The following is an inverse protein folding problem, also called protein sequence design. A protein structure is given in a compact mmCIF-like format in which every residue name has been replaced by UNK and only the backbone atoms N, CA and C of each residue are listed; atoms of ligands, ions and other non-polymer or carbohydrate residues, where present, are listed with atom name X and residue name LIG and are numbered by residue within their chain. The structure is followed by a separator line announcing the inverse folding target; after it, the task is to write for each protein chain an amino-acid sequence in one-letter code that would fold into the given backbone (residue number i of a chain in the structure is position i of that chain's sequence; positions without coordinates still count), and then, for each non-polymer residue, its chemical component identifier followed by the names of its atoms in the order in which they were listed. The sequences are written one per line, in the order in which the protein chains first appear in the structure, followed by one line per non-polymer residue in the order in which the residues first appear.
data_IF_350807347638
#
_entry.id   IF_350807347638
#
_cell.length_a   1.000
_cell.length_b   1.000
_cell.length_c   1.000
_cell.angle_alpha   90.00
_cell.angle_beta   90.00
_cell.angle_gamma   90.00
#
_symmetry.space_group_name_H-M   'P 1'
#
loop_
_entity.id
_entity.type
_entity.pdbx_description
1 polymer ?
#
# COMPACT_ATOMS: atom_id res chain seq x y z
N UNK A 1 -6.63 -31.17 34.54
CA UNK A 1 -7.45 -30.72 34.49
C UNK A 1 -8.37 -30.65 33.13
N UNK A 2 -9.48 -31.15 32.64
CA UNK A 2 -10.08 -31.78 31.49
C UNK A 2 -10.56 -30.56 30.71
N UNK A 3 -9.76 -30.30 29.78
CA UNK A 3 -10.71 -28.95 28.76
C UNK A 3 -11.92 -29.54 28.06
N UNK A 4 -13.26 -28.68 28.21
CA UNK A 4 -14.37 -29.25 28.15
C UNK A 4 -14.55 -28.31 27.02
N UNK A 5 -14.72 -29.22 25.54
CA UNK A 5 -14.79 -28.93 23.92
C UNK A 5 -16.21 -28.13 23.84
N UNK A 6 -16.38 -27.26 24.29
CA UNK A 6 -17.81 -26.60 23.27
C UNK A 6 -18.38 -26.81 22.45
N UNK A 7 -19.22 -27.61 21.86
CA UNK A 7 -19.85 -28.12 20.66
C UNK A 7 -19.93 -26.83 19.98
N UNK A 8 -20.15 -26.81 18.69
CA UNK A 8 -20.80 -25.55 17.86
C UNK A 8 -22.43 -25.27 18.03
N UNK A 9 -23.43 -26.33 18.38
CA UNK A 9 -24.71 -26.47 18.95
C UNK A 9 -24.46 -25.25 20.23
N UNK A 10 -24.02 -25.26 20.79
CA UNK A 10 -24.33 -24.93 22.34
C UNK A 10 -23.69 -23.23 22.27
N UNK A 11 -22.77 -23.31 21.64
CA UNK A 11 -22.30 -21.37 21.23
C UNK A 11 -23.63 -21.02 20.78
N UNK A 12 -24.32 -21.71 19.73
CA UNK A 12 -25.40 -21.19 19.07
C UNK A 12 -26.64 -20.41 19.82
N UNK A 13 -26.33 -21.08 20.78
CA UNK A 13 -27.99 -21.02 21.49
C UNK A 13 -27.60 -19.93 22.77
N UNK A 14 -25.96 -19.31 23.26
CA UNK A 14 -25.81 -18.69 23.76
C UNK A 14 -25.53 -17.13 23.22
N UNK A 15 -25.37 -17.22 22.21
CA UNK A 15 -25.98 -16.08 20.94
C UNK A 15 -27.15 -15.79 20.77
N UNK A 16 -28.21 -16.45 20.95
CA UNK A 16 -29.17 -16.33 20.68
C UNK A 16 -30.17 -15.74 21.23
N UNK A 17 -29.69 -15.92 22.69
CA UNK A 17 -30.64 -15.33 24.14
C UNK A 17 -30.40 -13.86 24.48
N UNK A 18 -29.24 -13.18 24.00
CA UNK A 18 -29.03 -12.17 25.20
C UNK A 18 -28.92 -10.88 23.89
N UNK A 19 -29.05 -10.82 22.77
CA UNK A 19 -28.98 -9.92 21.65
C UNK A 19 -30.94 -9.40 21.55
N UNK A 20 -31.77 -10.13 21.82
CA UNK A 20 -33.03 -9.44 21.91
C UNK A 20 -33.51 -7.75 23.07
N UNK A 21 -33.44 -7.59 23.75
CA UNK A 21 -33.25 -7.18 24.67
C UNK A 21 -32.88 -5.48 25.15
N UNK A 22 -31.91 -5.28 24.16
CA UNK A 22 -31.45 -4.08 24.01
C UNK A 22 -31.07 -3.57 22.69
N UNK A 23 -31.90 -3.60 21.83
CA UNK A 23 -31.97 -3.17 20.09
C UNK A 23 -33.09 -2.23 20.08
N UNK A 24 -33.99 -1.98 21.71
CA UNK A 24 -34.97 -1.60 21.46
C UNK A 24 -35.20 0.24 22.00
N UNK A 25 -34.14 0.72 21.89
CA UNK A 25 -33.99 2.06 22.74
C UNK A 25 -33.30 2.97 22.05
N UNK A 26 -32.80 2.63 20.53
CA UNK A 26 -31.84 3.78 19.98
C UNK A 26 -32.63 4.16 18.12
N UNK A 27 -33.64 3.91 18.30
CA UNK A 27 -34.41 4.50 16.65
C UNK A 27 -34.14 5.80 16.15
N UNK A 28 -33.04 6.35 16.73
CA UNK A 28 -32.24 7.61 15.97
C UNK A 28 -31.96 6.77 14.41
N UNK A 29 -32.38 7.66 13.32
CA UNK A 29 -31.31 7.17 12.20
C UNK A 29 -29.88 7.10 12.63
N UNK A 30 -28.84 6.16 12.58
CA UNK A 30 -27.65 6.28 12.85
C UNK A 30 -27.57 6.16 11.29
N UNK A 31 -26.84 7.53 10.79
CA UNK A 31 -26.40 7.53 9.45
C UNK A 31 -25.24 6.72 9.29
N UNK A 32 -25.21 5.81 8.68
CA UNK A 32 -24.20 5.13 8.04
C UNK A 32 -22.85 5.67 8.22
N UNK A 33 -21.50 5.34 8.49
CA UNK A 33 -20.30 6.47 8.52
C UNK A 33 -19.84 5.81 7.06
N UNK A 34 -19.67 6.54 6.23
CA UNK A 34 -18.97 7.03 5.07
C UNK A 34 -17.34 7.63 5.00
N UNK A 35 -16.37 6.65 4.83
CA UNK A 35 -15.17 7.41 4.37
C UNK A 35 -15.07 8.80 4.19
N UNK A 36 -15.72 9.14 3.14
CA UNK A 36 -15.84 10.21 2.62
C UNK A 36 -16.17 11.32 3.95
N UNK A 37 -16.84 11.15 4.75
CA UNK A 37 -17.61 11.87 5.89
C UNK A 37 -16.07 12.10 6.67
N UNK A 38 -15.13 11.36 6.77
CA UNK A 38 -13.62 11.96 7.47
C UNK A 38 -13.22 13.35 7.05
N UNK A 39 -13.39 13.86 5.55
CA UNK A 39 -13.07 14.46 4.76
C UNK A 39 -13.73 16.03 4.62
N UNK A 40 -15.38 15.98 5.19
CA UNK A 40 -16.27 17.17 5.05
C UNK A 40 -15.80 18.03 5.95
N UNK A 41 -15.36 17.91 7.43
CA UNK A 41 -14.88 18.83 8.05
C UNK A 41 -13.93 18.80 8.60
N UNK A 42 -12.92 18.70 7.67
CA UNK A 42 -11.56 18.38 8.30
C UNK A 42 -10.72 19.76 8.58
N UNK A 43 -10.28 19.32 9.79
CA UNK A 43 -9.57 20.45 10.38
C UNK A 43 -8.15 20.48 9.80
N UNK A 44 -7.68 21.97 9.66
CA UNK A 44 -6.43 21.93 9.19
C UNK A 44 -5.17 21.41 10.25
N UNK A 45 -4.48 20.93 9.66
CA UNK A 45 -3.10 20.14 10.22
C UNK A 45 -2.46 21.59 10.74
N UNK A 46 -2.06 20.96 12.07
CA UNK A 46 -0.87 22.11 12.81
C UNK A 46 0.51 22.46 12.17
N UNK A 47 1.31 23.42 11.65
CA UNK A 47 2.47 23.20 11.11
C UNK A 47 3.78 23.31 12.41
N UNK A 48 4.66 23.05 12.09
CA UNK A 48 5.47 23.09 13.02
C UNK A 48 5.82 21.74 14.42
N UNK A 49 4.16 21.11 14.29
CA UNK A 49 4.28 19.90 14.88
C UNK A 49 4.45 18.35 14.48
N UNK A 50 5.04 18.39 12.98
CA UNK A 50 5.44 17.07 12.39
C UNK A 50 6.46 16.31 13.22
N UNK A 51 6.51 14.78 13.57
CA UNK A 51 7.01 14.20 14.35
C UNK A 51 8.34 14.02 13.57
N UNK A 52 9.47 13.86 14.18
CA UNK A 52 11.07 13.48 13.33
C UNK A 52 11.37 11.98 13.97
N UNK A 53 11.95 11.26 13.16
CA UNK A 53 12.86 10.62 13.58
C UNK A 53 14.37 10.83 13.25
N UNK A 54 14.93 10.06 13.84
CA UNK A 54 16.46 10.73 13.46
C UNK A 54 17.47 9.63 12.93
N UNK A 55 17.86 9.71 12.16
CA UNK A 55 18.57 9.00 10.83
C UNK A 55 20.02 8.49 11.80
N UNK A 56 19.92 7.31 12.14
CA UNK A 56 21.35 6.58 12.92
C UNK A 56 22.89 6.66 12.47
N UNK A 57 22.78 6.68 11.08
CA UNK A 57 23.95 7.12 10.17
C UNK A 57 24.50 8.56 10.18
N UNK A 58 23.51 9.46 9.65
CA UNK A 58 23.54 11.13 9.87
C UNK A 58 23.36 11.74 10.78
N UNK A 59 22.53 11.75 11.86
CA UNK A 59 21.95 12.33 12.31
C UNK A 59 20.85 13.52 11.85
N UNK A 60 20.62 13.42 10.76
CA UNK A 60 19.33 14.19 10.44
C UNK A 60 17.95 13.70 10.90
N UNK A 61 17.11 14.66 10.54
CA UNK A 61 15.60 14.52 11.23
C UNK A 61 14.61 14.49 10.37
N UNK A 62 14.19 12.98 9.98
CA UNK A 62 13.34 13.03 8.95
C UNK A 62 12.02 12.78 8.78
N UNK A 63 10.98 13.66 8.28
CA UNK A 63 9.60 13.25 9.05
C UNK A 63 8.63 12.21 9.08
N UNK A 64 8.11 11.38 9.99
CA UNK A 64 7.81 10.35 10.02
C UNK A 64 6.77 10.21 9.08
N UNK A 65 5.88 11.30 8.46
CA UNK A 65 5.16 11.02 7.29
C UNK A 65 6.31 11.33 5.99
N UNK A 66 6.56 10.31 5.34
CA UNK A 66 7.14 10.38 4.42
C UNK A 66 6.01 10.26 2.90
N UNK A 67 6.16 11.46 1.52
CA UNK A 67 5.44 11.68 0.79
C UNK A 67 5.75 10.74 -0.50
N UNK A 68 4.76 9.52 -0.75
CA UNK A 68 5.27 8.75 -1.66
C UNK A 68 4.12 9.22 -3.06
N UNK A 69 5.29 9.19 -3.97
CA UNK A 69 5.06 9.84 -5.52
C UNK A 69 4.38 8.77 -6.38
N UNK A 70 4.21 7.38 -5.68
CA UNK A 70 3.28 6.32 -6.73
C UNK A 70 2.15 6.48 -7.39
N UNK A 71 1.20 7.42 -7.02
CA UNK A 71 -0.17 7.73 -6.85
C UNK A 71 -0.70 8.86 -7.07
N UNK A 72 -0.13 9.80 -8.18
CA UNK A 72 0.03 11.40 -8.73
C UNK A 72 -1.27 11.52 -8.88
N UNK A 73 -1.79 13.06 -8.67
CA UNK A 73 -3.25 13.06 -9.13
C UNK A 73 -3.14 13.63 -10.57
N UNK A 74 -4.12 13.13 -11.69
CA UNK A 74 -4.53 13.50 -12.74
C UNK A 74 -5.15 14.48 -13.11
N UNK A 75 -5.08 15.23 -14.58
CA UNK A 75 -5.69 15.87 -14.60
C UNK A 75 -7.28 15.38 -14.43
N UNK A 76 -8.65 16.38 -14.06
CA UNK A 76 -10.12 15.97 -14.26
C UNK A 76 -10.63 14.89 -15.79
N UNK A 77 -10.72 14.10 -15.65
CA UNK A 77 -11.31 13.75 -16.91
C UNK A 77 -10.35 12.98 -18.16
N UNK A 78 -9.02 12.85 -17.71
CA UNK A 78 -8.02 12.56 -18.29
C UNK A 78 -6.81 11.77 -17.37
N UNK A 79 -6.93 10.40 -17.31
CA UNK A 79 -6.34 9.59 -16.13
C UNK A 79 -5.02 9.56 -16.95
N UNK A 80 -4.83 9.95 -18.07
CA UNK A 80 -3.31 9.60 -18.79
C UNK A 80 -2.45 10.60 -18.98
N UNK A 81 -3.00 11.70 -18.05
CA UNK A 81 -2.05 13.26 -17.82
C UNK A 81 -2.36 13.39 -16.27
N UNK A 82 -0.92 13.68 -16.04
CA UNK A 82 -0.68 14.39 -14.50
C UNK A 82 -1.05 15.59 -14.16
N UNK A 83 -1.70 16.11 -13.31
CA UNK A 83 -1.48 17.39 -12.40
C UNK A 83 -0.31 18.06 -12.16
N UNK A 84 0.33 18.91 -12.70
CA UNK A 84 1.67 18.93 -12.68
C UNK A 84 1.31 20.36 -11.15
N UNK A 85 0.33 21.03 -11.38
CA UNK A 85 -0.18 22.18 -10.96
C UNK A 85 -0.39 21.74 -9.62
N UNK A 86 -1.25 20.41 -9.29
CA UNK A 86 -2.12 19.68 -8.51
C UNK A 86 -0.28 19.37 -7.05
N UNK A 87 0.07 18.42 -8.13
CA UNK A 87 1.60 18.26 -7.53
C UNK A 87 2.63 18.74 -7.43
N UNK A 88 2.30 20.06 -7.64
CA UNK A 88 3.24 21.43 -6.98
C UNK A 88 2.55 21.88 -5.79
N UNK A 89 1.12 21.92 -5.59
CA UNK A 89 0.85 22.70 -4.37
C UNK A 89 0.69 21.14 -3.00
N UNK A 90 0.27 20.41 -3.51
CA UNK A 90 0.52 19.40 -2.60
C UNK A 90 1.91 18.68 -2.15
N UNK A 91 3.31 19.45 -2.71
CA UNK A 91 4.21 18.89 -2.47
C UNK A 91 5.05 20.62 -1.49
N UNK A 92 4.23 21.51 -2.46
CA UNK A 92 4.57 23.04 -1.14
C UNK A 92 3.90 23.14 0.33
N UNK A 93 2.29 22.38 0.17
CA UNK A 93 1.71 22.02 1.20
C UNK A 93 1.90 21.32 2.49
N UNK A 94 2.92 20.03 2.30
CA UNK A 94 3.82 19.17 2.62
C UNK A 94 4.95 19.89 3.39
N UNK A 95 5.72 20.34 2.72
CA UNK A 95 6.89 21.27 3.46
C UNK A 95 6.42 21.77 4.04
N UNK A 96 5.62 22.96 3.90
CA UNK A 96 5.12 23.65 4.76
C UNK A 96 4.91 23.01 6.48
N UNK A 97 3.97 22.03 5.66
CA UNK A 97 3.82 21.12 7.33
C UNK A 97 4.48 20.08 8.08
N UNK A 98 5.96 20.46 7.23
CA UNK A 98 7.22 19.43 7.78
C UNK A 98 7.58 18.28 7.26
N UNK A 99 6.95 17.74 6.34
CA UNK A 99 7.25 16.76 5.58
C UNK A 99 9.00 17.18 4.90
N UNK A 100 9.63 16.02 4.66
CA UNK A 100 11.23 16.42 4.45
C UNK A 100 11.75 15.07 3.45
N UNK A 101 11.02 13.85 3.26
CA UNK A 101 11.16 12.86 2.83
C UNK A 101 10.20 12.49 1.17
N UNK A 102 10.53 12.74 0.26
CA UNK A 102 9.70 12.13 -0.82
C UNK A 102 10.46 10.71 -1.65
N UNK A 103 9.54 9.83 -1.83
CA UNK A 103 9.82 8.66 -2.57
C UNK A 103 9.42 8.47 -3.68
N UNK A 104 10.02 8.45 -4.68
CA UNK A 104 9.93 7.68 -6.06
C UNK A 104 10.17 7.06 -6.60
N UNK A 105 10.30 6.62 -7.85
CA UNK A 105 10.91 5.48 -9.06
C UNK A 105 10.70 5.90 -10.42
N UNK A 106 12.10 5.62 -10.85
CA UNK A 106 11.41 5.12 -12.22
C UNK A 106 10.45 4.25 -13.37
N UNK A 107 9.96 3.52 -12.49
CA UNK A 107 8.63 2.63 -12.34
C UNK A 107 7.39 3.14 -12.20
N UNK A 108 7.51 4.26 -11.31
CA UNK A 108 6.12 4.91 -11.10
C UNK A 108 5.46 5.78 -11.83
N UNK A 109 3.50 5.95 -12.06
CA UNK A 109 3.71 6.93 -13.02
C UNK A 109 3.81 6.27 -14.37
N UNK A 110 3.81 5.23 -15.19
CA UNK A 110 4.33 5.03 -16.41
C UNK A 110 5.73 5.90 -16.48
N UNK A 111 6.49 6.32 -15.54
CA UNK A 111 8.19 6.74 -16.04
C UNK A 111 8.02 8.15 -15.58
N UNK A 112 7.29 8.84 -15.41
CA UNK A 112 6.89 10.10 -15.03
C UNK A 112 7.09 10.85 -13.53
N UNK A 113 6.91 10.24 -12.93
CA UNK A 113 7.11 10.16 -11.42
C UNK A 113 8.14 10.69 -10.97
N UNK A 114 8.86 10.86 -11.57
CA UNK A 114 10.51 11.08 -11.10
C UNK A 114 10.37 12.72 -11.98
N UNK A 115 10.25 13.08 -12.65
CA UNK A 115 10.00 14.34 -13.11
C UNK A 115 8.95 15.20 -13.09
N UNK A 116 8.07 14.83 -12.52
CA UNK A 116 6.58 15.58 -12.02
C UNK A 116 7.08 16.08 -10.57
N UNK A 117 8.15 15.32 -9.73
CA UNK A 117 8.66 15.32 -7.99
C UNK A 117 9.87 16.13 -8.15
N UNK A 118 10.67 16.09 -9.25
CA UNK A 118 11.50 16.72 -9.82
C UNK A 118 11.65 18.27 -10.15
N UNK A 119 10.53 18.59 -10.80
CA UNK A 119 9.80 19.92 -11.33
C UNK A 119 8.89 20.46 -9.86
N UNK A 120 8.57 19.66 -8.98
CA UNK A 120 7.93 20.12 -7.95
C UNK A 120 9.01 20.65 -6.77
N UNK A 121 10.43 20.15 -6.49
CA UNK A 121 10.75 20.28 -5.72
C UNK A 121 12.12 21.05 -6.38
N UNK A 122 12.28 21.10 -6.77
CA UNK A 122 12.99 22.68 -8.19
C UNK A 122 12.81 23.75 -7.05
N UNK A 123 11.13 24.05 -6.85
CA UNK A 123 11.11 25.74 -6.51
C UNK A 123 11.44 25.44 -5.22
N UNK A 124 12.19 24.64 -4.51
CA UNK A 124 12.24 24.53 -3.09
C UNK A 124 13.90 24.60 -2.74
N UNK A 125 14.63 24.89 -1.37
CA UNK A 125 16.15 24.81 -1.65
C UNK A 125 16.27 23.11 -1.08
N UNK A 126 17.07 22.71 -1.83
CA UNK A 126 17.84 21.18 -1.82
C UNK A 126 18.05 20.82 -0.37
N UNK A 127 18.21 21.96 0.84
CA UNK A 127 18.72 21.45 1.91
C UNK A 127 17.56 21.10 2.46
N UNK A 128 16.17 21.68 2.31
CA UNK A 128 14.39 21.37 2.84
C UNK A 128 14.06 19.95 2.96
N UNK A 129 14.60 19.31 1.63
CA UNK A 129 14.22 18.00 1.68
C UNK A 129 15.11 16.72 1.23
N UNK A 130 15.03 15.60 0.99
CA UNK A 130 15.40 14.40 1.06
C UNK A 130 14.70 13.84 0.11
N UNK A 131 15.42 13.43 -0.96
CA UNK A 131 14.84 12.47 -2.30
C UNK A 131 15.14 11.03 -2.59
N UNK A 132 14.20 10.26 -2.49
CA UNK A 132 14.28 8.53 -2.73
C UNK A 132 14.25 8.08 -3.59
N UNK A 133 15.11 7.96 -4.71
CA UNK A 133 14.42 7.05 -5.67
C UNK A 133 15.28 5.46 -5.68
N UNK A 134 14.61 4.49 -6.78
CA UNK A 134 15.04 3.16 -6.33
C UNK A 134 15.67 2.71 -8.33
N UNK A 135 16.40 1.65 -8.31
CA UNK A 135 17.10 0.88 -9.42
C UNK A 135 15.83 -0.17 -9.95
N UNK A 136 15.11 0.38 -10.74
CA UNK A 136 13.90 -0.42 -11.43
C UNK A 136 14.23 -1.63 -12.57
N UNK A 137 15.51 -1.96 -12.61
CA UNK A 137 15.93 -2.24 -13.65
C UNK A 137 15.15 -3.86 -13.95
N UNK A 138 14.00 -4.22 -14.63
CA UNK A 138 13.32 -5.30 -14.39
C UNK A 138 13.50 -5.76 -15.95
N UNK A 139 13.37 -4.54 -17.36
CA UNK A 139 13.24 -5.22 -18.16
C UNK A 139 14.97 -5.49 -18.53
N UNK A 140 14.99 -6.94 -19.61
CA UNK A 140 16.08 -7.28 -19.69
C UNK A 140 17.38 -6.14 -20.30
N UNK A 141 17.28 -5.25 -20.88
CA UNK A 141 17.57 -4.31 -21.38
C UNK A 141 18.08 -3.40 -20.20
N UNK A 142 17.14 -3.33 -19.09
CA UNK A 142 18.04 -1.95 -17.81
C UNK A 142 18.98 -2.98 -17.11
N UNK A 143 18.62 -4.39 -16.95
CA UNK A 143 19.27 -5.88 -16.35
C UNK A 143 21.18 -5.27 -16.18
N UNK A 144 21.23 -5.12 -17.75
CA UNK A 144 22.53 -5.27 -17.94
C UNK A 144 23.30 -3.98 -17.16
N UNK A 145 24.56 -3.85 -17.41
CA UNK A 145 25.31 -2.93 -16.39
C UNK A 145 25.48 -1.56 -17.30
N UNK A 146 25.79 -1.54 -18.17
CA UNK A 146 25.41 -0.09 -18.80
C UNK A 146 23.15 0.62 -18.60
N UNK A 147 22.70 -0.31 -19.03
CA UNK A 147 21.26 -0.02 -18.72
C UNK A 147 21.15 0.40 -17.58
N UNK A 148 21.62 -0.24 -16.46
CA UNK A 148 21.29 0.00 -15.19
C UNK A 148 21.93 1.47 -14.78
N UNK A 149 22.98 2.01 -15.04
CA UNK A 149 23.64 2.99 -14.94
C UNK A 149 23.35 3.55 -15.90
N UNK A 150 22.90 3.74 -17.35
CA UNK A 150 21.76 4.48 -17.83
C UNK A 150 20.28 5.35 -16.52
N UNK A 151 20.15 4.23 -16.24
CA UNK A 151 19.06 4.60 -15.62
C UNK A 151 18.91 5.25 -14.42
N UNK A 152 20.44 4.71 -13.66
CA UNK A 152 20.42 5.46 -12.47
C UNK A 152 21.12 7.01 -12.73
N UNK A 153 21.99 7.41 -13.45
CA UNK A 153 22.16 8.80 -14.31
C UNK A 153 20.53 9.60 -14.54
N UNK A 154 19.99 8.97 -15.53
CA UNK A 154 18.72 9.34 -15.82
C UNK A 154 17.98 9.42 -14.53
N UNK A 155 17.63 9.44 -13.71
CA UNK A 155 16.64 9.79 -12.21
C UNK A 155 17.32 11.18 -11.71
N UNK A 156 18.64 11.01 -11.97
CA UNK A 156 19.58 12.13 -10.82
C UNK A 156 18.77 13.09 -12.04
N UNK A 157 18.82 13.25 -13.58
CA UNK A 157 18.38 13.85 -14.33
C UNK A 157 16.92 14.16 -14.24
N UNK A 158 16.30 13.64 -14.40
CA UNK A 158 14.55 13.73 -14.53
C UNK A 158 14.55 14.41 -12.94
N UNK A 159 14.74 13.88 -11.62
CA UNK A 159 14.97 14.76 -10.31
C UNK A 159 15.57 16.23 -10.09
N UNK A 160 16.24 16.67 -11.10
CA UNK A 160 17.25 17.80 -11.51
C UNK A 160 17.95 17.79 -10.27
N UNK A 161 18.93 16.40 -9.77
CA UNK A 161 19.43 16.53 -8.48
C UNK A 161 21.05 16.50 -9.05
N UNK A 162 21.99 16.19 -7.95
CA UNK A 162 23.58 16.38 -8.20
C UNK A 162 23.67 14.67 -7.12
N UNK A 163 22.72 14.63 -6.13
CA UNK A 163 23.19 13.48 -5.41
C UNK A 163 21.72 13.19 -4.58
N UNK A 164 21.75 11.70 -4.77
CA UNK A 164 20.62 11.25 -4.16
C UNK A 164 20.54 11.10 -2.73
N UNK A 165 19.60 10.92 -2.14
CA UNK A 165 19.59 11.11 -0.18
C UNK A 165 19.66 9.38 0.45
N UNK A 166 18.47 9.06 -0.50
CA UNK A 166 18.13 7.36 -0.29
C UNK A 166 17.63 6.54 -1.62
N UNK A 167 19.39 5.85 -1.80
CA UNK A 167 18.75 5.12 -2.95
C UNK A 167 18.45 3.68 -2.78
N UNK A 168 17.47 2.86 -3.42
CA UNK A 168 17.49 1.76 -3.15
C UNK A 168 17.37 0.72 -4.29
N UNK A 169 17.48 -0.49 -3.87
CA UNK A 169 17.78 -1.73 -5.18
C UNK A 169 16.20 -1.75 -5.11
N UNK A 170 15.63 -1.90 -6.34
CA UNK A 170 13.61 -2.23 -6.20
C UNK A 170 12.90 -3.53 -6.22
N UNK A 171 12.09 -3.77 -5.27
CA UNK A 171 11.65 -4.99 -5.15
C UNK A 171 12.48 -6.43 -5.51
N UNK A 172 13.19 -6.15 -4.32
CA UNK A 172 14.22 -7.11 -4.19
C UNK A 172 13.23 -8.63 -3.44
N UNK A 173 13.10 -9.85 -4.01
CA UNK A 173 12.74 -10.62 -3.11
C UNK A 173 11.22 -11.24 -4.29
N UNK A 174 10.75 -10.94 -4.98
CA UNK A 174 9.81 -10.96 -6.01
C UNK A 174 10.00 -12.24 -6.64
N UNK A 175 11.31 -12.40 -7.01
CA UNK A 175 11.73 -13.76 -8.13
C UNK A 175 12.43 -14.51 -7.53
N UNK A 176 13.28 -14.21 -6.42
CA UNK A 176 14.14 -15.16 -5.61
C UNK A 176 15.43 -15.10 -5.37
N UNK A 177 16.88 -15.46 -5.72
CA UNK A 177 18.30 -15.84 -5.57
C UNK A 177 18.69 -15.48 -6.86
N UNK A 178 18.20 -16.05 -8.13
CA UNK A 178 18.78 -16.05 -9.47
C UNK A 178 18.17 -14.56 -10.28
N UNK A 179 17.10 -13.62 -9.59
CA UNK A 179 16.78 -12.27 -10.14
C UNK A 179 17.85 -11.52 -9.05
N UNK A 180 17.87 -11.41 -8.25
CA UNK A 180 19.40 -10.46 -7.05
C UNK A 180 20.56 -11.07 -8.17
N UNK A 181 20.72 -12.01 -8.54
CA UNK A 181 21.95 -12.10 -8.93
C UNK A 181 22.28 -11.11 -10.47
N UNK A 182 21.19 -11.71 -10.93
CA UNK A 182 21.06 -10.78 -12.53
C UNK A 182 20.67 -9.56 -12.24
N UNK A 183 20.38 -9.28 -11.62
CA UNK A 183 19.90 -8.00 -11.40
C UNK A 183 21.21 -6.80 -11.13
N UNK A 184 22.03 -7.42 -10.06
CA UNK A 184 22.73 -6.30 -8.90
C UNK A 184 24.29 -7.25 -8.99
N UNK A 185 24.35 -8.80 -8.55
CA UNK A 185 24.98 -9.16 -8.31
C UNK A 185 26.25 -9.67 -9.95
N UNK A 186 25.87 -10.19 -10.43
CA UNK A 186 26.78 -10.78 -11.55
C UNK A 186 26.87 -9.46 -12.88
N UNK A 187 26.14 -8.86 -12.66
CA UNK A 187 25.99 -7.79 -13.29
C UNK A 187 27.10 -6.41 -13.10
N UNK A 188 27.42 -6.54 -12.02
CA UNK A 188 28.44 -5.88 -10.93
C UNK A 188 27.67 -4.47 -10.70
N UNK A 189 26.63 -4.50 -10.74
CA UNK A 189 25.52 -3.32 -10.68
C UNK A 189 25.77 -2.91 -8.68
N UNK A 190 25.70 -4.16 -8.34
CA UNK A 190 25.65 -3.45 -6.53
C UNK A 190 27.20 -2.94 -6.25
N UNK A 191 28.56 -3.07 -6.83
CA UNK A 191 29.82 -2.43 -6.87
C UNK A 191 29.76 -1.17 -7.51
N UNK A 192 29.04 -0.72 -8.32
CA UNK A 192 28.72 0.32 -8.84
C UNK A 192 28.26 1.27 -7.75
N UNK A 193 27.17 0.91 -7.67
CA UNK A 193 26.07 1.90 -6.58
C UNK A 193 27.29 1.79 -5.47
N UNK A 194 27.63 1.14 -5.05
CA UNK A 194 28.21 1.37 -3.27
C UNK A 194 29.68 2.12 -3.69
N UNK A 195 30.02 1.96 -4.62
CA UNK A 195 31.19 3.51 -5.31
C UNK A 195 30.39 4.70 -5.22
N UNK A 196 29.01 4.68 -5.99
CA UNK A 196 28.69 6.04 -5.81
C UNK A 196 28.43 6.32 -4.30
N UNK A 197 27.86 5.30 -3.75
CA UNK A 197 27.96 5.88 -2.17
C UNK A 197 29.22 6.77 -1.04
N UNK A 198 30.16 5.64 -1.48
CA UNK A 198 31.56 6.22 -1.49
C UNK A 198 31.63 7.62 -1.90
N UNK A 199 31.10 8.02 -3.24
CA UNK A 199 31.35 8.93 -3.89
C UNK A 199 30.39 10.56 -3.25
N UNK A 200 29.96 10.14 -2.53
CA UNK A 200 28.79 10.75 -1.99
C UNK A 200 27.41 11.32 -2.93
N UNK A 201 27.21 10.51 -4.32
CA UNK A 201 26.33 10.73 -4.85
C UNK A 201 25.24 10.13 -4.72
N UNK A 202 25.12 8.89 -3.84
CA UNK A 202 24.19 8.32 -2.64
C UNK A 202 24.78 8.13 -1.39
N UNK A 203 23.86 8.85 -0.66
CA UNK A 203 23.81 9.45 0.96
C UNK A 203 24.07 7.85 1.40
N UNK A 204 22.31 7.87 1.44
CA UNK A 204 21.99 6.59 2.11
C UNK A 204 21.93 5.59 0.94
N UNK A 205 22.61 4.11 1.22
CA UNK A 205 21.72 2.84 0.07
C UNK A 205 21.20 2.02 1.21
N UNK A 206 19.82 1.54 0.43
CA UNK A 206 19.61 0.70 0.87
C UNK A 206 18.85 -0.49 -0.63
N UNK A 207 17.63 -1.18 0.26
CA UNK A 207 16.67 -1.90 -0.54
C UNK A 207 15.31 -2.08 0.04
N UNK A 208 14.38 -2.11 -1.13
CA UNK A 208 12.92 -2.45 -0.86
C UNK A 208 12.70 -3.64 -1.23
N UNK A 209 12.04 -4.07 -0.40
CA UNK A 209 11.83 -6.50 -0.06
C UNK A 209 10.18 -6.45 -0.58
N UNK A 210 10.23 -7.40 -1.36
CA UNK A 210 9.27 -8.27 -1.37
C UNK A 210 9.29 -9.37 -1.44
N UNK A 211 8.80 -10.50 -1.17
CA UNK A 211 8.48 -12.09 -1.51
C UNK A 211 9.52 -13.21 -0.78
N UNK A 212 10.49 -13.77 -1.66
CA UNK A 212 11.19 -14.53 -1.05
C UNK A 212 12.23 -14.37 -0.02
N UNK A 213 12.01 -14.78 1.47
CA UNK A 213 12.52 -14.29 2.63
C UNK A 213 14.32 -15.10 2.25
N UNK A 214 14.64 -16.14 1.58
CA UNK A 214 15.73 -15.84 1.62
C UNK A 214 16.54 -14.89 1.17
N UNK A 215 16.06 -14.23 -0.40
CA UNK A 215 17.00 -13.19 -0.64
C UNK A 215 16.69 -12.00 0.57
N UNK A 216 16.19 -11.85 1.11
CA UNK A 216 15.88 -11.07 2.37
C UNK A 216 16.98 -11.43 3.67
N UNK A 217 17.45 -12.55 4.04
CA UNK A 217 17.91 -13.03 4.56
C UNK A 217 19.28 -13.31 4.57
N UNK A 218 19.82 -13.43 3.31
CA UNK A 218 20.95 -13.11 1.93
C UNK A 218 21.51 -11.58 2.40
N UNK A 219 20.64 -10.74 2.32
CA UNK A 219 21.03 -9.03 1.85
C UNK A 219 21.80 -8.84 3.40
N UNK A 220 21.16 -9.32 4.36
CA UNK A 220 21.07 -9.05 5.90
C UNK A 220 22.67 -9.88 6.70
N UNK A 221 22.51 -10.98 5.81
CA UNK A 221 24.13 -11.77 6.08
C UNK A 221 25.38 -11.05 5.78
N UNK A 222 25.01 -10.75 4.63
CA UNK A 222 26.03 -9.48 4.16
C UNK A 222 25.81 -8.24 4.85
N UNK A 223 25.24 -7.45 5.56
CA UNK A 223 25.40 -6.52 6.03
C UNK A 223 26.68 -5.45 6.41
N UNK A 224 27.53 -6.04 6.82
CA UNK A 224 28.80 -6.44 7.63
C UNK A 224 30.12 -5.72 5.59
N UNK A 225 29.44 -6.47 4.70
CA UNK A 225 30.01 -6.11 2.99
C UNK A 225 29.45 -4.66 2.98
N UNK A 226 28.20 -5.06 2.50
CA UNK A 226 27.12 -3.54 2.15
C UNK A 226 26.96 -2.82 2.61
N UNK A 227 26.91 -2.60 3.82
CA UNK A 227 26.52 -1.52 4.97
C UNK A 227 25.11 -0.85 4.79
N UNK A 228 24.35 -1.98 4.45
CA UNK A 228 22.88 -1.13 4.34
C UNK A 228 22.31 -0.23 5.44
N UNK A 229 22.19 1.15 4.99
CA UNK A 229 21.94 2.62 5.84
C UNK A 229 20.34 2.42 6.03
N UNK A 230 19.86 1.75 5.35
CA UNK A 230 17.93 1.66 5.76
C UNK A 230 17.17 0.47 4.76
N UNK A 231 16.20 0.17 5.20
CA UNK A 231 15.45 -0.88 4.47
C UNK A 231 14.25 -0.61 4.62
N UNK A 232 13.50 -0.69 3.32
CA UNK A 232 11.83 -0.18 2.86
C UNK A 232 11.54 -1.71 2.98
N UNK A 233 10.26 -2.14 4.07
CA UNK A 233 9.39 -3.34 4.08
C UNK A 233 7.96 -2.22 3.91
N UNK A 234 7.18 -3.78 3.83
CA UNK A 234 5.32 -3.92 4.33
C UNK A 234 5.01 -3.73 5.63
N UNK A 235 4.79 -2.80 6.15
CA UNK A 235 4.63 -3.16 7.44
C UNK A 235 3.08 -2.09 7.97
N UNK A 236 1.61 -3.05 8.42
CA UNK A 236 0.61 -2.55 8.75
C UNK A 236 -0.14 -3.42 9.53
N UNK A 237 -0.98 -3.71 10.37
CA UNK A 237 -1.24 -4.42 11.35
C UNK A 237 -1.92 -5.38 10.80
N UNK A 238 -2.11 -5.91 9.55
CA UNK A 238 -2.66 -7.02 8.78
C UNK A 238 -1.74 -8.11 8.73
N UNK A 239 0.02 -7.16 7.90
CA UNK A 239 1.07 -8.08 7.35
C UNK A 239 2.19 -8.17 8.18
N UNK A 240 1.62 -8.35 9.79
CA UNK A 240 2.19 -8.10 10.78
C UNK A 240 2.35 -9.62 11.29
N UNK A 241 1.04 -10.32 11.23
CA UNK A 241 1.41 -11.46 11.57
C UNK A 241 0.47 -12.38 10.19
N UNK A 242 0.01 -11.69 9.54
CA UNK A 242 -1.27 -12.44 8.46
C UNK A 242 -0.47 -11.97 6.79
N UNK A 243 0.80 -11.31 6.54
CA UNK A 243 1.35 -10.94 5.15
C UNK A 243 0.96 -12.85 4.21
N UNK A 244 1.78 -13.57 5.39
CA UNK A 244 1.91 -15.19 3.85
C UNK A 244 0.35 -15.50 3.95
N UNK A 245 -0.57 -15.04 4.69
CA UNK A 245 -2.29 -15.90 4.52
C UNK A 245 -2.76 -14.93 3.27
N UNK A 246 -2.46 -13.78 3.27
CA UNK A 246 -2.61 -13.02 2.34
C UNK A 246 -2.02 -13.10 1.10
N UNK A 247 -0.86 -13.44 0.91
CA UNK A 247 0.35 -13.62 -0.45
C UNK A 247 1.04 -14.71 0.61
N UNK A 248 1.11 -15.80 -0.25
CA UNK A 248 1.81 -17.07 0.14
C UNK A 248 3.45 -16.66 -0.02
N UNK A 249 4.01 -15.54 -1.06
CA UNK A 249 5.29 -15.11 -1.60
C UNK A 249 5.67 -14.67 0.09
N UNK A 250 4.47 -13.43 0.52
CA UNK A 250 5.25 -12.60 1.45
C UNK A 250 5.49 -13.45 2.55
N UNK A 251 6.50 -11.99 3.34
CA UNK A 251 6.83 -13.06 4.81
C UNK A 251 6.08 -11.73 5.72
N UNK A 252 5.45 -12.57 6.86
CA UNK A 252 5.28 -11.07 8.25
C UNK A 252 6.32 -10.13 8.77
N UNK A 253 5.45 -9.13 8.77
CA UNK A 253 6.39 -7.70 8.44
C UNK A 253 6.93 -7.62 10.33
N UNK A 254 6.31 -8.43 11.33
CA UNK A 254 6.92 -8.90 13.01
C UNK A 254 8.65 -9.37 12.61
N UNK A 255 8.46 -10.67 11.95
CA UNK A 255 10.01 -10.89 11.36
C UNK A 255 10.91 -9.92 10.69
N UNK A 256 10.39 -9.75 9.67
CA UNK A 256 11.05 -8.59 8.86
C UNK A 256 11.49 -7.37 9.35
N UNK A 257 10.90 -6.61 10.34
CA UNK A 257 11.53 -5.45 11.36
C UNK A 257 11.76 -6.01 12.59
N UNK A 258 12.04 -7.13 12.91
CA UNK A 258 12.79 -7.92 14.07
C UNK A 258 14.08 -7.78 14.14
N UNK A 259 14.47 -8.58 12.89
CA UNK A 259 15.60 -8.81 11.79
C UNK A 259 16.48 -7.43 11.68
N UNK A 260 15.72 -5.96 11.18
CA UNK A 260 16.40 -4.87 11.34
C UNK A 260 17.11 -4.57 12.74
N UNK A 261 15.99 -4.69 13.51
CA UNK A 261 15.73 -4.12 14.53
C UNK A 261 17.38 -5.09 15.33
N UNK A 262 17.53 -6.14 15.46
CA UNK A 262 18.88 -6.66 15.91
C UNK A 262 20.16 -6.00 15.44
N UNK A 263 19.93 -5.10 14.19
CA UNK A 263 21.70 -4.76 13.23
C UNK A 263 21.44 -3.04 12.94
N UNK A 264 20.37 -3.10 14.26
CA UNK A 264 20.67 -1.03 14.05
C UNK A 264 19.78 -0.62 12.74
N UNK A 265 19.06 -1.64 11.95
CA UNK A 265 19.23 -0.84 10.92
C UNK A 265 18.02 -0.51 10.76
N UNK A 266 17.64 1.13 9.94
CA UNK A 266 15.74 1.35 10.53
C UNK A 266 15.34 1.15 8.85
N UNK A 267 13.84 0.71 9.41
CA UNK A 267 13.07 0.49 8.51
C UNK A 267 12.14 1.81 8.18
N UNK A 268 12.24 2.06 6.59
CA UNK A 268 11.47 2.70 5.94
C UNK A 268 9.88 1.89 5.90
N UNK A 269 8.81 2.44 5.84
CA UNK A 269 7.47 1.66 5.88
C UNK A 269 6.76 2.02 4.49
N UNK A 270 6.63 1.15 3.46
CA UNK A 270 5.26 1.03 2.48
C UNK A 270 4.46 0.30 2.91
N UNK A 271 3.39 0.36 2.02
CA UNK A 271 2.24 -0.39 2.33
C UNK A 271 1.15 -0.18 3.97
N UNK A 272 1.02 1.07 4.54
CA UNK A 272 0.33 1.04 5.70
C UNK A 272 -1.06 1.09 5.03
N UNK A 273 -1.21 1.45 4.34
CA UNK A 273 -3.06 1.50 4.11
C UNK A 273 -3.20 0.04 3.27
N UNK A 274 -2.33 -0.61 2.78
CA UNK A 274 -2.39 -1.98 1.46
C UNK A 274 -2.92 -1.66 0.42
N UNK A 275 -2.61 -0.27 -0.41
CA UNK A 275 -3.22 0.68 -0.96
C UNK A 275 -4.64 1.13 -0.92
N UNK A 276 -5.14 1.28 -0.11
CA UNK A 276 -6.52 1.59 0.62
C UNK A 276 -7.06 0.58 1.17
N UNK A 277 -6.83 -0.72 1.31
CA UNK A 277 -7.76 -1.57 1.58
C UNK A 277 -7.83 -1.79 3.08
N UNK A 278 -7.36 -1.40 3.80
CA UNK A 278 -7.24 -1.06 4.98
C UNK A 278 -8.30 -0.07 5.77
N UNK A 279 -8.68 0.95 4.76
CA UNK A 279 -9.74 2.07 4.87
C UNK A 279 -11.21 1.40 3.72
N UNK A 280 -11.05 0.42 3.05
CA UNK A 280 -12.04 -0.01 2.30
C UNK A 280 -12.72 -1.05 2.98
N UNK A 281 -12.90 -1.45 4.63
CA UNK A 281 -13.24 -2.17 5.14
C UNK A 281 -14.91 -2.67 5.30
N UNK A 282 -15.51 -3.86 5.27
CA UNK A 282 -17.02 -3.92 5.54
C UNK A 282 -17.24 -2.44 6.60
N UNK A 283 -18.58 -2.27 6.17
CA UNK A 283 -19.06 -1.00 7.45
C UNK A 283 -19.01 -1.43 8.67
N UNK A 284 -19.45 -2.63 9.15
CA UNK A 284 -19.24 -2.74 10.54
C UNK A 284 -18.48 -2.17 11.07
N UNK A 285 -16.90 -3.03 10.51
CA UNK A 285 -15.43 -2.62 11.14
C UNK A 285 -15.11 -1.39 11.09
N UNK A 286 -15.56 -0.17 9.78
CA UNK A 286 -15.37 1.47 9.97
C UNK A 286 -15.99 1.61 11.29
N UNK A 287 -17.34 1.34 11.58
CA UNK A 287 -17.86 2.16 12.22
C UNK A 287 -17.38 1.83 13.94
N UNK A 288 -16.96 0.62 13.77
CA UNK A 288 -16.07 -0.31 15.11
C UNK A 288 -14.97 0.65 15.55
N UNK A 289 -14.59 0.86 14.65
CA UNK A 289 -12.61 1.82 14.41
C UNK A 289 -13.05 3.86 14.63
N UNK A 290 -14.15 3.72 14.20
CA UNK A 290 -14.85 5.46 14.10
C UNK A 290 -15.36 5.47 15.61
N UNK A 291 -15.70 4.57 16.36
CA UNK A 291 -16.41 4.66 17.59
C UNK A 291 -15.35 4.86 18.48
N UNK A 292 -14.30 3.64 18.21
CA UNK A 292 -13.19 3.60 19.62
C UNK A 292 -12.50 5.26 19.17
N UNK A 293 -12.27 5.49 18.02
CA UNK A 293 -11.55 7.48 18.35
C UNK A 293 -12.22 8.22 17.53
N UNK A 294 -13.51 8.46 17.01
CA UNK A 294 -14.41 9.16 17.09
C UNK A 294 -13.90 10.69 15.98
N UNK A 295 -12.52 11.19 16.60
CA UNK A 295 -12.26 12.29 16.48
C UNK A 295 -11.24 12.45 15.20
N UNK A 296 -10.78 10.72 14.28
CA UNK A 296 -9.85 10.82 13.98
C UNK A 296 -10.30 9.98 12.82
N UNK A 297 -9.66 9.51 11.66
CA UNK A 297 -9.93 8.84 10.32
C UNK A 297 -9.36 7.48 10.71
N UNK A 298 -10.06 6.83 9.71
CA UNK A 298 -10.20 5.05 10.10
C UNK A 298 -8.48 4.92 9.10
N UNK A 299 -8.30 5.90 8.63
CA UNK A 299 -6.62 5.38 7.81
C UNK A 299 -5.83 5.78 8.93
N UNK A 300 -6.59 6.29 10.14
CA UNK A 300 -5.00 6.60 11.10
C UNK A 300 -4.79 5.83 12.15
N UNK A 301 -5.80 4.80 12.16
CA UNK A 301 -5.19 3.22 12.94
C UNK A 301 -4.06 3.11 11.99
N UNK A 302 -3.99 2.67 10.71
CA UNK A 302 -3.03 2.20 10.15
C UNK A 302 -1.84 3.01 10.27
N UNK A 303 -1.20 4.21 10.37
CA UNK A 303 -0.50 5.67 10.22
C UNK A 303 -0.25 5.59 11.55
N UNK A 304 -1.35 5.31 12.78
CA UNK A 304 -0.48 5.38 13.78
C UNK A 304 0.40 3.84 14.29
N UNK A 305 -0.25 3.07 13.58
CA UNK A 305 0.25 1.63 13.89
C UNK A 305 1.78 1.39 13.07
N UNK A 306 1.79 1.60 11.79
CA UNK A 306 3.30 1.90 11.49
C UNK A 306 3.49 3.01 11.82
N UNK A 307 3.19 4.03 12.20
CA UNK A 307 4.85 5.09 12.97
C UNK A 307 4.89 4.50 14.19
N UNK A 308 4.25 3.94 15.14
CA UNK A 308 4.49 3.93 16.54
C UNK A 308 5.75 3.25 17.01
N UNK A 309 6.43 1.93 16.07
CA UNK A 309 7.59 1.52 16.43
C UNK A 309 8.67 2.43 16.33
N UNK A 310 9.57 2.49 17.32
CA UNK A 310 10.73 3.19 17.26
C UNK A 310 11.81 3.25 16.32
N UNK A 311 12.10 2.08 15.56
CA UNK A 311 12.87 1.89 14.30
C UNK A 311 12.58 2.40 12.96
N UNK A 312 11.41 2.96 13.21
CA UNK A 312 10.47 3.18 11.67
C UNK A 312 11.17 4.61 11.50
N UNK A 313 12.21 4.75 10.36
CA UNK A 313 12.32 6.41 10.15
C UNK A 313 11.50 6.79 9.25
N UNK A 314 10.64 6.45 8.47
CA UNK A 314 9.48 6.99 7.84
C UNK A 314 8.36 6.20 7.17
N UNK A 315 7.35 6.55 7.82
CA UNK A 315 5.90 5.71 6.85
C UNK A 315 5.50 6.31 5.40
N UNK A 316 5.90 5.55 4.49
CA UNK A 316 5.13 6.15 3.08
C UNK A 316 3.94 6.32 2.92
N UNK A 317 3.42 7.17 2.23
CA UNK A 317 2.14 7.31 1.76
C UNK A 317 1.88 7.92 0.28
N UNK A 318 0.91 7.33 -0.36
CA UNK A 318 1.20 8.17 -2.06
C UNK A 318 -0.05 8.55 -1.57
N UNK A 319 -0.18 10.00 -1.49
CA UNK A 319 -1.30 10.87 -1.36
C UNK A 319 -2.01 11.53 -2.64
N UNK A 320 -3.23 11.24 -3.40
CA UNK A 320 -3.40 11.51 -4.55
C UNK A 320 -4.51 13.43 -4.37
N UNK A 321 -4.92 13.25 -3.15
CA UNK A 321 -5.75 14.26 -3.06
C UNK A 321 -5.43 15.38 -1.45
N UNK A 322 -5.52 16.51 -2.13
CA UNK A 322 -4.67 17.39 -0.70
C UNK A 322 -5.37 16.99 0.76
N UNK A 323 -6.68 16.09 0.62
CA UNK A 323 -7.54 15.69 1.59
C UNK A 323 -6.62 14.73 2.48
N UNK A 324 -6.45 13.65 1.67
CA UNK A 324 -5.24 12.64 1.90
C UNK A 324 -4.28 13.31 2.54
N UNK A 325 -3.61 14.10 2.00
CA UNK A 325 -2.60 14.59 2.41
C UNK A 325 -2.41 15.43 4.09
N UNK A 326 -4.30 16.43 4.18
CA UNK A 326 -4.13 16.71 5.54
C UNK A 326 -4.00 15.99 7.14
N UNK A 327 -5.30 14.72 5.90
CA UNK A 327 -5.44 13.50 6.80
C UNK A 327 -4.26 12.82 7.49
N UNK A 328 -3.32 12.42 6.61
CA UNK A 328 -2.01 12.02 7.24
C UNK A 328 -1.14 12.94 7.77
N UNK A 329 -0.83 14.50 7.63
CA UNK A 329 -0.53 15.53 8.58
C UNK A 329 -1.02 15.40 9.77
N UNK A 330 -2.25 15.12 10.20
CA UNK A 330 -3.60 15.15 11.49
C UNK A 330 -3.00 14.11 12.36
N UNK A 331 -2.78 12.73 11.93
CA UNK A 331 -1.76 11.49 11.85
C UNK A 331 -0.31 11.99 12.76
N UNK A 332 0.52 12.46 11.84
CA UNK A 332 1.80 12.59 12.21
C UNK A 332 2.54 14.12 12.57
N UNK A 333 1.23 15.01 13.00
CA UNK A 333 1.54 16.37 13.50
C UNK A 333 0.97 16.61 14.97
N UNK A 334 1.12 15.51 15.68
CA UNK A 334 2.49 15.16 16.46
C UNK A 334 1.46 14.26 15.89
N UNK A 335 2.56 12.46 15.62
CA UNK A 335 2.29 11.52 16.42
C UNK A 335 1.34 11.09 17.66
N UNK A 336 0.45 10.65 17.82
CA UNK A 336 0.31 9.98 19.46
C UNK A 336 0.55 8.27 19.00
N UNK A 337 1.08 7.65 19.71
CA UNK A 337 1.59 6.27 19.15
C UNK A 337 0.08 5.47 19.81
N UNK A 338 0.20 4.68 19.29
CA UNK A 338 -0.88 3.51 19.30
C UNK A 338 -0.64 2.68 20.96
N UNK A 339 -1.52 2.77 21.89
CA UNK A 339 -1.10 2.13 23.20
C UNK A 339 -1.01 0.81 23.04
N UNK A 340 -0.51 -0.35 23.96
CA UNK A 340 -0.26 -1.92 23.72
C UNK A 340 -2.37 -2.57 23.66
N UNK A 341 -3.24 -1.89 24.60
CA UNK A 341 -4.06 -1.99 24.04
C UNK A 341 -4.77 -1.78 22.60
N UNK A 342 -4.74 -0.69 22.00
CA UNK A 342 -5.02 -0.36 21.23
C UNK A 342 -4.46 -1.58 19.64
N UNK A 343 -3.38 -1.52 20.13
CA UNK A 343 -2.55 -2.52 18.98
C UNK A 343 -3.05 -4.00 18.73
N UNK A 344 -3.12 -4.51 20.52
CA UNK A 344 -3.64 -5.62 20.57
C UNK A 344 -4.94 -5.78 19.67
N UNK A 345 -5.88 -4.94 19.79
CA UNK A 345 -6.88 -4.30 19.12
C UNK A 345 -6.96 -4.83 18.03
N UNK A 346 -6.13 -4.19 17.41
CA UNK A 346 -6.03 -3.96 15.79
C UNK A 346 -5.62 -5.34 15.02
N UNK A 347 -4.64 -6.04 16.12
CA UNK A 347 -4.06 -7.83 15.84
C UNK A 347 -5.06 -8.66 15.71
N UNK A 348 -5.83 -8.29 17.12
CA UNK A 348 -6.78 -9.72 17.82
C UNK A 348 -8.45 -9.45 17.14
N UNK A 349 -8.63 -8.53 16.90
CA UNK A 349 -10.12 -8.25 16.16
C UNK A 349 -10.24 -7.50 15.02
N UNK A 350 -9.13 -6.30 14.43
CA UNK A 350 -9.57 -6.11 13.74
C UNK A 350 -8.75 -7.07 12.12
N UNK A 351 -7.64 -7.58 12.20
CA UNK A 351 -7.14 -8.01 11.44
C UNK A 351 -7.65 -9.76 11.40
N UNK A 352 -7.59 -10.29 12.31
CA UNK A 352 -8.61 -11.59 11.90
C UNK A 352 -9.78 -11.42 11.52
N UNK A 353 -10.62 -10.28 11.43
CA UNK A 353 -11.64 -9.91 10.83
C UNK A 353 -11.75 -10.00 9.08
N UNK A 354 -9.92 -8.84 9.03
CA UNK A 354 -9.99 -8.56 7.65
C UNK A 354 -9.64 -10.17 6.48
N UNK A 355 -9.33 -10.87 7.19
CA UNK A 355 -8.06 -12.23 7.29
C UNK A 355 -9.78 -13.08 6.51
N UNK A 356 -10.63 -13.02 7.50
CA UNK A 356 -11.97 -14.04 7.61
C UNK A 356 -12.93 -13.48 6.33
N UNK A 357 -12.45 -12.62 5.13
CA UNK A 357 -13.31 -11.29 4.45
C UNK A 357 -12.91 -12.38 3.21
N UNK A 358 -12.09 -13.22 3.04
CA UNK A 358 -11.14 -13.85 1.60
C UNK A 358 -11.34 -12.98 0.15
N UNK A 359 -11.02 -11.73 0.69
CA UNK A 359 -10.86 -10.72 -0.41
C UNK A 359 -9.69 -10.85 -1.55
N UNK A 360 -9.80 -10.44 -2.83
CA UNK A 360 -8.80 -10.80 -3.69
C UNK A 360 -7.70 -9.38 -3.15
N UNK A 361 -5.82 -9.99 -2.83
CA UNK A 361 -5.64 -9.62 -2.41
C UNK A 361 -4.75 -8.07 -3.07
N UNK A 362 -5.69 -7.74 -4.11
CA UNK A 362 -5.11 -6.07 -4.75
C UNK A 362 -5.02 -4.99 -4.07
N UNK A 363 -3.77 -4.95 -4.57
CA UNK A 363 -3.32 -2.83 -3.92
C UNK A 363 -3.50 -2.17 -5.21
N UNK A 364 -4.23 -2.51 -6.09
CA UNK A 364 -4.23 -0.98 -7.08
C UNK A 364 -3.16 -0.79 -7.45
N UNK A 365 -2.25 -1.69 -7.47
CA UNK A 365 -0.64 -0.91 -7.76
C UNK A 365 0.09 -0.31 -9.12
N UNK A 366 -1.33 -1.14 -9.96
CA UNK A 366 -1.11 -0.87 -11.68
C UNK A 366 0.22 -1.60 -12.17
N UNK A 367 0.90 -2.50 -11.11
CA UNK A 367 2.11 -2.80 -12.25
C UNK A 367 1.49 -4.30 -13.46
N UNK A 368 0.74 -5.00 -13.11
CA UNK A 368 0.41 -5.58 -13.97
C UNK A 368 -0.25 -4.80 -15.23
N UNK A 369 -0.14 -3.67 -15.31
CA UNK A 369 -0.63 -2.75 -16.62
C UNK A 369 0.04 -1.80 -17.77
N UNK A 370 0.22 -1.48 -18.72
CA UNK A 370 -1.39 -2.25 -19.53
C UNK A 370 -1.34 -3.52 -19.74
N UNK A 371 -2.37 -4.30 -19.74
CA UNK A 371 -3.02 -5.38 -20.34
C UNK A 371 -3.43 -5.39 -21.75
N UNK A 372 -2.47 -6.45 -22.49
CA UNK A 372 -2.16 -6.41 -24.12
C UNK A 372 -3.51 -6.66 -24.63
N UNK A 373 -4.43 -7.05 -24.01
CA UNK A 373 -5.98 -7.20 -24.58
C UNK A 373 -7.29 -6.22 -23.82
N UNK A 374 -6.00 -5.33 -23.11
CA UNK A 374 -7.33 -4.06 -22.33
C UNK A 374 -7.95 -4.33 -21.17
N UNK A 375 -7.56 -5.49 -20.58
CA UNK A 375 -8.55 -5.76 -19.66
C UNK A 375 -8.28 -4.44 -18.21
N UNK A 376 -8.90 -3.80 -17.78
CA UNK A 376 -8.73 -2.94 -16.60
C UNK A 376 -8.71 -4.08 -15.13
N UNK A 377 -7.77 -4.87 -14.88
CA UNK A 377 -7.24 -5.79 -14.32
C UNK A 377 -7.73 -5.24 -12.82
N UNK A 378 -7.02 -3.96 -12.28
CA UNK A 378 -6.86 -3.31 -10.90
C UNK A 378 -8.19 -3.13 -10.57
N UNK A 379 -9.31 -2.46 -11.59
CA UNK A 379 -10.67 -2.07 -11.50
C UNK A 379 -11.65 -2.80 -11.27
N UNK A 380 -11.03 -4.10 -11.78
CA UNK A 380 -12.01 -5.51 -11.90
C UNK A 380 -12.22 -6.06 -10.37
N UNK A 381 -10.93 -6.03 -10.22
CA UNK A 381 -11.02 -7.00 -8.38
C UNK A 381 -10.72 -5.65 -7.18
N UNK A 382 -10.90 -4.56 -7.63
CA UNK A 382 -11.47 -3.18 -6.77
C UNK A 382 -13.00 -3.23 -6.56
N UNK A 383 -13.71 -3.33 -7.85
CA UNK A 383 -15.12 -3.99 -7.70
C UNK A 383 -15.31 -4.74 -7.09
N UNK A 384 -14.83 -5.72 -7.31
CA UNK A 384 -15.02 -6.73 -6.68
C UNK A 384 -15.10 -7.13 -5.15
N UNK A 385 -14.25 -6.40 -4.49
CA UNK A 385 -13.71 -6.37 -3.19
C UNK A 385 -14.56 -5.09 -2.78
N UNK A 386 -14.80 -4.39 -3.37
CA UNK A 386 -16.04 -3.88 -2.71
C UNK A 386 -17.36 -4.02 -2.58
N UNK A 387 -17.76 -4.68 -3.61
CA UNK A 387 -19.28 -5.63 -3.60
C UNK A 387 -19.05 -6.50 -2.10
N UNK A 388 -18.10 -7.31 -2.33
CA UNK A 388 -18.21 -7.93 -1.09
C UNK A 388 -18.01 -7.53 0.00
N UNK A 389 -17.43 -6.53 0.45
CA UNK A 389 -17.23 -5.56 1.67
C UNK A 389 -18.13 -4.80 2.02
N UNK A 390 -19.17 -4.77 1.29
CA UNK A 390 -20.49 -3.94 1.14
C UNK A 390 -21.61 -4.88 1.39
N UNK A 391 -21.19 -5.88 1.32
CA UNK A 391 -22.19 -7.28 1.28
C UNK A 391 -23.08 -7.47 0.37
N UNK A 392 -22.81 -6.71 -0.79
CA UNK A 392 -23.61 -6.60 -1.85
C UNK A 392 -23.53 -7.67 -3.19
N UNK A 393 -22.33 -7.99 -2.55
CA UNK A 393 -21.97 -9.47 -3.99
C UNK A 393 -22.89 -10.41 -4.41
N UNK A 394 -23.76 -10.97 -4.90
CA UNK A 394 -24.85 -11.55 -5.17
C UNK A 394 -24.30 -13.07 -4.55
N UNK A 395 -24.76 -13.91 -3.86
CA UNK A 395 -24.38 -15.52 -3.45
C UNK A 395 -25.27 -16.41 -4.18
N UNK A 396 -26.57 -16.15 -3.99
CA UNK A 396 -27.30 -17.42 -5.18
C UNK A 396 -29.01 -16.87 -5.58
N UNK A 397 -29.28 -17.80 -6.07
CA UNK A 397 -30.66 -17.37 -6.14
C UNK A 397 -31.82 -17.52 -5.24
N UNK A 398 -31.29 -18.02 -4.15
CA UNK A 398 -32.06 -18.45 -3.29
C UNK A 398 -31.85 -17.32 -1.72
N UNK A 399 -30.92 -16.19 -2.14
CA UNK A 399 -30.87 -15.21 -1.01
C UNK A 399 -32.38 -14.40 -1.49
N UNK A 400 -32.52 -13.85 -0.47
CA UNK A 400 -33.90 -12.48 -0.37
C UNK A 400 -33.27 -11.79 -1.16
N UNK A 401 -32.14 -10.90 -0.96
CA UNK A 401 -31.51 -9.84 -1.95
C UNK A 401 -31.05 -10.12 -2.97
N UNK A 402 -31.06 -11.20 -3.76
CA UNK A 402 -30.35 -11.56 -5.00
C UNK A 402 -30.69 -10.48 -6.08
N UNK A 403 -31.88 -10.41 -6.16
CA UNK A 403 -32.31 -9.75 -7.27
C UNK A 403 -32.16 -8.42 -7.48
N UNK A 404 -31.71 -8.01 -6.28
CA UNK A 404 -31.66 -6.20 -5.71
C UNK A 404 -29.85 -6.11 -5.93
N UNK A 405 -29.17 -7.45 -5.28
CA UNK A 405 -27.45 -7.15 -5.32
C UNK A 405 -27.60 -7.58 -6.98
N UNK A 406 -27.73 -8.83 -7.54
CA UNK A 406 -27.83 -8.81 -9.38
C UNK A 406 -27.18 -7.41 -10.19
N UNK A 407 -28.37 -6.85 -9.64
CA UNK A 407 -29.05 -5.48 -10.54
C UNK A 407 -28.14 -4.54 -10.07
N UNK A 408 -27.56 -4.47 -8.54
CA UNK A 408 -26.57 -3.04 -8.52
C UNK A 408 -25.25 -3.72 -9.20
N UNK A 409 -24.76 -5.22 -8.74
CA UNK A 409 -23.22 -5.19 -9.21
C UNK A 409 -23.37 -5.51 -10.53
N UNK A 410 -24.46 -5.55 -11.45
CA UNK A 410 -24.06 -5.58 -12.87
C UNK A 410 -24.23 -4.04 -13.25
N UNK A 411 -25.12 -2.85 -12.89
CA UNK A 411 -24.64 -1.29 -12.59
C UNK A 411 -23.35 -0.95 -12.79
N UNK A 412 -22.88 -1.22 -11.33
CA UNK A 412 -21.88 -0.77 -10.56
C UNK A 412 -20.76 -0.75 -11.65
N UNK A 413 -20.63 -2.57 -11.73
CA UNK A 413 -19.64 -2.64 -13.02
C UNK A 413 -19.34 -2.24 -14.03
N UNK A 414 -20.46 -1.74 -14.60
CA UNK A 414 -20.27 -1.43 -16.02
C UNK A 414 -19.99 0.66 -15.96
N UNK A 415 -20.47 0.86 -14.58
CA UNK A 415 -20.12 2.27 -14.52
C UNK A 415 -18.30 2.26 -13.98
N UNK A 416 -17.90 1.52 -13.39
CA UNK A 416 -16.32 1.43 -12.92
C UNK A 416 -15.61 0.42 -13.86
N UNK A 417 -16.12 -0.23 -14.82
CA UNK A 417 -15.22 -1.01 -15.60
C UNK A 417 -15.79 -0.71 -17.14
N UNK A 418 -15.50 -0.03 -17.98
CA UNK A 418 -15.92 0.52 -19.50
C UNK A 418 -16.17 -1.52 -19.80
N UNK A 419 -17.33 -1.83 -20.95
CA UNK A 419 -17.40 -3.20 -21.68
C UNK A 419 -16.58 -3.78 -22.14
N UNK A 420 -15.72 -2.85 -23.01
CA UNK A 420 -14.08 -2.93 -23.56
C UNK A 420 -12.96 -3.80 -22.76
N UNK A 421 -13.34 -3.26 -21.81
CA UNK A 421 -12.09 -3.43 -20.65
C UNK A 421 -12.49 -4.57 -19.34
N UNK A 422 -13.67 -5.50 -19.57
CA UNK A 422 -14.22 -6.18 -18.68
C UNK A 422 -13.73 -7.34 -18.33
N UNK A 423 -13.28 -8.31 -17.75
CA UNK A 423 -12.89 -9.30 -17.55
C UNK A 423 -13.06 -10.75 -18.35
N UNK A 424 -13.99 -10.84 -19.49
CA UNK A 424 -14.28 -11.55 -20.61
C UNK A 424 -13.25 -11.30 -21.93
N UNK A 425 -12.20 -10.35 -21.56
CA UNK A 425 -11.62 -9.87 -22.50
C UNK A 425 -10.14 -10.72 -22.30
N UNK A 426 -10.56 -11.61 -20.88
CA UNK A 426 -8.87 -12.32 -20.54
C UNK A 426 -8.64 -13.52 -21.18
N UNK A 427 -7.54 -13.54 -21.99
CA UNK A 427 -7.14 -14.64 -22.75
C UNK A 427 -6.55 -15.80 -21.54
N UNK A 428 -6.09 -15.36 -20.93
CA UNK A 428 -5.36 -15.94 -19.87
C UNK A 428 -3.77 -16.21 -19.95
N UNK A 429 -2.90 -15.23 -20.70
CA UNK A 429 -1.91 -15.50 -21.28
C UNK A 429 -0.65 -15.16 -20.17
N UNK A 430 -1.16 -14.34 -18.81
CA UNK A 430 -0.90 -15.03 -17.39
C UNK A 430 0.69 -13.93 -17.73
N UNK A 431 1.07 -13.01 -18.91
CA UNK A 431 1.77 -11.92 -18.02
C UNK A 431 2.19 -11.12 -17.41
N UNK A 432 0.61 -10.65 -17.03
CA UNK A 432 0.73 -9.98 -15.77
C UNK A 432 0.90 -10.04 -14.34
N UNK A 433 1.14 -11.74 -14.60
CA UNK A 433 1.20 -12.32 -12.98
C UNK A 433 2.67 -11.87 -12.75
N UNK A 434 3.62 -11.88 -13.28
CA UNK A 434 5.07 -11.63 -13.51
C UNK A 434 5.69 -10.40 -12.53
N UNK A 435 4.73 -9.44 -13.22
CA UNK A 435 4.76 -8.05 -12.22
C UNK A 435 3.93 -7.85 -10.91
N UNK A 436 3.13 -8.66 -10.65
CA UNK A 436 2.28 -8.56 -9.22
C UNK A 436 2.84 -9.24 -7.93
N UNK A 437 3.31 -7.84 -7.62
CA UNK A 437 3.86 -7.88 -5.94
C UNK A 437 3.25 -8.50 -5.11
N UNK A 438 2.29 -8.61 -5.04
CA UNK A 438 0.66 -9.25 -4.22
C UNK A 438 0.68 -11.18 -4.53
N UNK A 439 1.59 -11.76 -5.79
CA UNK A 439 1.41 -12.95 -6.04
C UNK A 439 -0.29 -13.56 -6.93
N UNK A 440 -0.60 -12.34 -6.72
CA UNK A 440 -2.14 -12.90 -7.50
C UNK A 440 -2.41 -13.52 -8.92
N UNK A 441 -2.71 -14.93 -9.05
CA UNK A 441 -3.11 -15.39 -9.92
C UNK A 441 -4.16 -14.66 -10.93
N UNK A 442 -3.74 -13.68 -11.28
CA UNK A 442 -4.48 -12.95 -11.83
C UNK A 442 -5.39 -13.55 -13.09
N UNK A 443 -5.03 -14.21 -14.08
CA UNK A 443 -5.94 -14.66 -14.96
C UNK A 443 -7.06 -15.92 -14.41
N UNK A 444 -7.03 -16.83 -13.61
CA UNK A 444 -7.84 -17.18 -12.61
C UNK A 444 -8.94 -16.65 -11.75
N UNK A 445 -8.32 -15.43 -11.16
CA UNK A 445 -9.39 -14.84 -10.29
C UNK A 445 -10.19 -14.03 -11.23
N UNK A 446 -9.79 -12.94 -12.57
CA UNK A 446 -10.53 -13.29 -13.81
C UNK A 446 -11.65 -13.60 -14.36
N UNK A 447 -11.47 -15.16 -14.57
CA UNK A 447 -12.14 -16.20 -15.23
C UNK A 447 -13.17 -16.64 -13.76
N UNK A 448 -12.94 -16.65 -12.64
CA UNK A 448 -13.85 -16.85 -11.38
C UNK A 448 -15.08 -15.65 -11.49
N UNK A 449 -14.49 -14.32 -11.97
CA UNK A 449 -15.68 -12.93 -11.76
C UNK A 449 -16.31 -13.08 -13.30
N UNK A 450 -15.97 -13.70 -14.17
CA UNK A 450 -16.15 -13.65 -15.39
C UNK A 450 -17.30 -14.58 -15.38
N UNK A 451 -17.36 -15.66 -14.89
CA UNK A 451 -18.12 -17.03 -14.93
C UNK A 451 -19.10 -16.07 -13.92
N UNK A 452 -18.77 -15.25 -12.89
CA UNK A 452 -20.17 -15.29 -12.11
C UNK A 452 -20.97 -14.53 -12.35
N UNK A 453 -20.39 -13.39 -13.77
CA UNK A 453 -21.25 -12.47 -14.08
C UNK A 453 -22.02 -12.96 -15.53
N UNK A 454 -21.36 -14.07 -16.37
CA UNK A 454 -22.38 -14.54 -17.02
C UNK A 454 -23.74 -15.37 -16.11
N UNK A 455 -23.23 -15.75 -15.39
CA UNK A 455 -24.24 -16.73 -14.48
C UNK A 455 -25.45 -15.26 -14.05
N UNK A 456 -25.20 -13.85 -13.67
CA UNK A 456 -25.65 -13.38 -13.15
C UNK A 456 -26.53 -12.73 -14.61
N UNK A 457 -25.83 -12.57 -15.80
CA UNK A 457 -26.70 -12.27 -16.95
C UNK A 457 -27.78 -13.33 -17.67
N UNK A 458 -27.32 -14.85 -17.07
CA UNK A 458 -28.13 -15.65 -18.02
C UNK A 458 -29.31 -16.10 -17.06
N UNK A 459 -29.36 -15.63 -16.12
CA UNK A 459 -30.71 -15.72 -14.91
C UNK A 459 -31.65 -14.58 -15.26
N UNK A 460 -32.06 -14.26 -15.48
CA UNK A 460 -33.21 -13.61 -16.28
C UNK A 460 -34.58 -13.43 -15.23
N UNK A 461 -34.72 -12.90 -14.30
CA UNK A 461 -36.02 -12.69 -13.32
C UNK A 461 -37.24 -13.24 -13.88
N UNK A 462 -37.36 -14.55 -13.75
CA UNK A 462 -38.87 -14.71 -14.18
C UNK A 462 -39.46 -13.65 -13.56
#
# INVERSE_FOLDING_TARGET
MKQKNISRRSFLKYVGAGTATLLAACAGKSSQYKAEDDYKNQVEPPTGKMTYRTNPKTGEKVSLLGYGMMRLPTKPGNDDEYDQDMINRQVDYAIEHGVNYFDTSPAYCRGLSERCLGIALSRHKRSEYFVATKLSNWDPRTQTHEGSVEMYRNSMKELQVDYIDYYLLHAIGGSGMDDLHRRYLDNGMLDFLLKEREAGRIRNFGFSYHGNIEVFDYLLAHHDEYKWDFVQIELNYLDWDYANEINSSNTDARYLYAELQKRGIPAVIMEPLLGGRLVKLPQYLMTELKQKNPERSVASWAFRYAGTPEGVLTVLSGMTYMEHLKDNLLSYCPLEPLTEEETEYLHKDVAEKIVGLENIPCNDCKYCMPCPYGVDIPGIFVHYNKCKNEGTLPRGIGDADYREHRRKYLISLDRSVPRNRQPDHCIGCAQCVEHCPQGIRIPRELQKIDKMIEELKRNPIV
#
